data_IF_743890192353
#
_entry.id   IF_743890192353
#
_cell.length_a   1.000
_cell.length_b   1.000
_cell.length_c   1.000
_cell.angle_alpha   90.00
_cell.angle_beta   90.00
_cell.angle_gamma   90.00
#
_symmetry.space_group_name_H-M   'P 1'
#
loop_
_entity.id
_entity.type
_entity.pdbx_description
1 polymer ?
#
# COMPACT_ATOMS: atom_id res chain seq x y z
N UNK A 1 114.64 13.20 -107.17
CA UNK A 1 114.34 14.77 -106.42
C UNK A 1 113.16 14.13 -105.46
N UNK A 2 112.65 14.62 -104.28
CA UNK A 2 113.16 14.97 -103.56
C UNK A 2 113.05 14.39 -102.10
N UNK A 3 114.11 13.94 -101.35
CA UNK A 3 113.79 13.15 -99.45
C UNK A 3 112.66 14.39 -98.88
N UNK A 4 111.67 14.04 -97.99
CA UNK A 4 111.28 13.79 -96.95
C UNK A 4 111.14 13.16 -95.94
N UNK A 5 111.83 12.20 -95.41
CA UNK A 5 112.27 12.39 -93.83
C UNK A 5 111.11 11.76 -92.78
N UNK A 6 111.32 10.52 -92.53
CA UNK A 6 110.68 9.99 -91.15
C UNK A 6 110.44 11.35 -89.86
N UNK A 7 109.00 11.08 -89.42
CA UNK A 7 108.95 11.09 -88.60
C UNK A 7 108.02 10.75 -87.42
N UNK A 8 108.62 9.72 -86.87
CA UNK A 8 107.59 9.08 -85.93
C UNK A 8 107.85 9.48 -84.61
N UNK A 9 106.83 10.40 -84.43
CA UNK A 9 106.44 10.92 -83.09
C UNK A 9 106.51 9.89 -81.87
N UNK A 10 106.86 9.82 -80.67
CA UNK A 10 106.48 8.59 -79.68
C UNK A 10 105.57 9.25 -79.20
N UNK A 11 104.17 9.23 -79.51
CA UNK A 11 103.24 9.26 -78.59
C UNK A 11 103.75 8.82 -77.03
N UNK A 12 103.70 9.89 -76.34
CA UNK A 12 103.55 9.32 -74.59
C UNK A 12 102.31 8.23 -73.97
N UNK A 13 103.01 7.12 -73.61
CA UNK A 13 102.25 6.09 -72.97
C UNK A 13 101.77 5.71 -71.68
N UNK A 14 101.55 7.32 -71.02
CA UNK A 14 100.80 7.63 -70.56
C UNK A 14 99.68 7.61 -70.17
N UNK A 15 99.16 8.35 -71.06
CA UNK A 15 97.38 8.38 -71.29
C UNK A 15 96.47 7.32 -71.49
N UNK A 16 96.65 6.48 -72.09
CA UNK A 16 96.10 5.13 -72.95
C UNK A 16 95.86 4.36 -71.27
N UNK A 17 96.52 4.41 -70.40
CA UNK A 17 96.67 3.85 -68.49
C UNK A 17 95.27 4.48 -68.26
N UNK A 18 95.03 6.06 -68.00
CA UNK A 18 93.94 6.45 -67.35
C UNK A 18 92.91 6.14 -67.70
N UNK A 19 92.54 6.09 -68.60
CA UNK A 19 91.25 6.31 -69.69
C UNK A 19 90.38 4.62 -69.79
N UNK A 20 91.65 3.45 -69.89
CA UNK A 20 91.37 2.23 -69.45
C UNK A 20 90.87 1.82 -67.95
N UNK A 21 91.88 2.45 -67.07
CA UNK A 21 91.82 2.28 -65.55
C UNK A 21 90.20 2.57 -65.44
N UNK A 22 89.70 4.35 -66.01
CA UNK A 22 88.55 4.65 -65.38
C UNK A 22 87.55 4.18 -65.86
N UNK A 23 87.30 3.41 -67.07
CA UNK A 23 86.37 2.45 -68.00
C UNK A 23 86.28 0.90 -66.90
N UNK A 24 87.46 0.23 -66.67
CA UNK A 24 87.24 -1.06 -65.47
C UNK A 24 86.87 -0.40 -64.10
N UNK A 25 87.06 0.91 -63.76
CA UNK A 25 86.27 1.23 -62.30
C UNK A 25 84.99 1.03 -62.85
N UNK A 26 84.16 2.07 -63.53
CA UNK A 26 83.19 1.75 -63.51
C UNK A 26 82.24 1.06 -63.82
N UNK A 27 83.39 -0.20 -64.74
CA UNK A 27 83.08 -1.50 -64.92
C UNK A 27 82.60 -2.31 -63.40
N UNK A 28 83.66 -2.30 -62.48
CA UNK A 28 83.30 -3.02 -61.24
C UNK A 28 82.04 -1.96 -60.63
N UNK A 29 81.89 -0.67 -60.89
CA UNK A 29 80.64 -0.47 -60.46
C UNK A 29 79.60 -0.58 -60.77
N UNK A 30 79.44 -0.67 -61.91
CA UNK A 30 77.93 -1.44 -62.69
C UNK A 30 78.00 -2.56 -62.40
N UNK A 31 79.05 -3.75 -62.26
CA UNK A 31 78.71 -4.94 -61.75
C UNK A 31 78.57 -4.85 -60.34
N UNK A 32 78.71 -3.83 -59.44
CA UNK A 32 78.53 -3.83 -57.57
C UNK A 32 77.10 -3.46 -57.77
N UNK A 33 76.72 -2.73 -58.59
CA UNK A 33 75.29 -2.18 -58.86
C UNK A 33 74.78 -3.33 -58.95
N UNK A 34 74.71 -3.98 -60.34
CA UNK A 34 74.09 -4.79 -60.51
C UNK A 34 73.52 -6.63 -59.42
N UNK A 35 74.76 -6.48 -58.80
CA UNK A 35 74.77 -7.39 -57.79
C UNK A 35 73.91 -7.48 -56.42
N UNK A 36 73.99 -6.27 -56.30
CA UNK A 36 73.25 -5.29 -54.95
C UNK A 36 71.71 -5.25 -56.06
N UNK A 37 71.40 -4.87 -56.60
CA UNK A 37 70.05 -4.73 -57.08
C UNK A 37 69.51 -6.57 -57.29
N UNK A 38 70.43 -7.60 -57.62
CA UNK A 38 70.26 -8.69 -58.09
C UNK A 38 69.74 -9.44 -56.66
N UNK A 39 70.67 -8.99 -55.55
CA UNK A 39 70.32 -9.41 -54.33
C UNK A 39 69.23 -8.61 -53.41
N UNK A 40 69.24 -7.14 -53.40
CA UNK A 40 67.48 -6.54 -53.60
C UNK A 40 66.18 -7.69 -54.32
N UNK A 41 66.14 -7.49 -55.50
CA UNK A 41 65.38 -8.69 -56.20
C UNK A 41 65.21 -10.05 -55.37
N UNK A 42 66.17 -10.77 -55.35
CA UNK A 42 66.13 -11.72 -54.22
C UNK A 42 65.48 -12.19 -53.23
N UNK A 43 65.97 -10.69 -52.45
CA UNK A 43 65.13 -10.53 -51.18
C UNK A 43 63.72 -10.31 -51.35
N UNK A 44 63.44 -9.21 -52.36
CA UNK A 44 61.96 -8.59 -52.29
C UNK A 44 61.31 -9.98 -52.86
N UNK A 45 61.57 -11.20 -53.80
CA UNK A 45 61.20 -12.53 -54.10
C UNK A 45 60.47 -13.33 -52.84
N UNK A 46 61.81 -13.40 -52.19
CA UNK A 46 62.05 -14.31 -50.44
C UNK A 46 60.60 -13.69 -49.62
N UNK A 47 60.46 -12.22 -49.27
CA UNK A 47 59.72 -11.80 -49.13
C UNK A 47 58.29 -11.92 -49.32
N UNK A 48 58.13 -12.01 -50.98
CA UNK A 48 56.51 -11.95 -51.40
C UNK A 48 56.27 -13.52 -51.33
N UNK A 49 57.45 -14.74 -51.49
CA UNK A 49 56.79 -16.48 -50.98
C UNK A 49 56.37 -16.58 -50.04
N UNK A 50 57.45 -16.04 -48.72
CA UNK A 50 56.64 -16.21 -47.47
C UNK A 50 55.64 -15.71 -47.04
N UNK A 51 55.02 -14.61 -47.49
CA UNK A 51 53.95 -13.88 -47.82
C UNK A 51 52.74 -15.00 -48.50
N UNK A 52 53.41 -15.25 -49.49
CA UNK A 52 52.01 -16.17 -50.26
C UNK A 52 52.20 -17.38 -49.48
N UNK A 53 53.12 -18.39 -48.62
CA UNK A 53 52.91 -19.20 -48.16
C UNK A 53 51.92 -18.78 -47.28
N UNK A 54 51.99 -17.77 -45.87
CA UNK A 54 51.40 -17.69 -45.21
C UNK A 54 49.92 -17.75 -45.22
N UNK A 55 49.99 -16.85 -46.29
CA UNK A 55 48.41 -16.57 -46.79
C UNK A 55 47.16 -17.66 -47.39
N UNK A 56 48.52 -18.81 -48.09
CA UNK A 56 48.06 -19.89 -48.52
C UNK A 56 47.92 -21.26 -47.46
N UNK A 57 48.46 -20.83 -45.93
CA UNK A 57 48.04 -21.72 -45.13
C UNK A 57 46.65 -21.03 -44.79
N UNK A 58 46.71 -20.35 -44.31
CA UNK A 58 45.59 -19.45 -43.91
C UNK A 58 44.46 -19.88 -44.87
N UNK A 59 44.49 -19.74 -46.14
CA UNK A 59 43.22 -19.90 -46.96
C UNK A 59 43.16 -21.66 -46.86
N UNK A 60 44.26 -22.83 -46.51
CA UNK A 60 44.04 -23.57 -46.25
C UNK A 60 43.04 -24.57 -45.09
N UNK A 61 43.22 -23.68 -44.09
CA UNK A 61 42.65 -23.51 -42.56
C UNK A 61 41.14 -23.30 -42.97
N UNK A 62 41.31 -22.52 -43.90
CA UNK A 62 39.82 -21.84 -43.82
C UNK A 62 39.44 -22.82 -44.95
N UNK A 63 39.21 -23.23 -45.54
CA UNK A 63 38.77 -24.60 -46.22
C UNK A 63 38.01 -25.46 -45.99
N UNK A 64 38.26 -25.90 -44.81
CA UNK A 64 37.46 -26.75 -43.73
C UNK A 64 36.12 -26.58 -43.95
N UNK A 65 36.08 -24.71 -43.13
CA UNK A 65 34.73 -24.49 -43.50
C UNK A 65 33.64 -24.15 -44.46
N UNK A 66 34.90 -24.15 -45.66
CA UNK A 66 33.93 -23.82 -47.05
C UNK A 66 33.43 -25.78 -47.04
N UNK A 67 34.62 -26.49 -47.50
CA UNK A 67 34.00 -27.92 -47.41
C UNK A 67 32.54 -28.30 -46.40
N UNK A 68 32.67 -27.97 -45.02
CA UNK A 68 31.34 -28.09 -44.25
C UNK A 68 30.09 -27.07 -44.97
N UNK A 69 30.57 -25.70 -44.91
CA UNK A 69 29.61 -24.81 -45.66
C UNK A 69 28.61 -25.32 -46.79
N UNK A 70 29.38 -25.73 -47.73
CA UNK A 70 29.09 -26.62 -49.25
C UNK A 70 28.21 -27.80 -49.06
N UNK A 71 28.69 -28.75 -47.95
CA UNK A 71 27.85 -29.84 -47.57
C UNK A 71 27.23 -29.64 -47.32
N UNK A 72 26.58 -28.41 -46.16
CA UNK A 72 25.33 -28.21 -45.94
C UNK A 72 24.26 -27.61 -46.68
N UNK A 73 25.14 -26.84 -47.56
CA UNK A 73 24.15 -26.26 -48.54
C UNK A 73 23.56 -27.47 -49.66
N UNK A 74 24.15 -28.58 -49.89
CA UNK A 74 24.00 -29.62 -50.78
C UNK A 74 23.16 -30.38 -50.22
N UNK A 75 22.71 -30.28 -48.75
CA UNK A 75 22.13 -31.14 -47.90
C UNK A 75 20.82 -30.54 -47.60
N UNK A 76 20.84 -29.08 -48.37
CA UNK A 76 19.63 -28.49 -47.63
C UNK A 76 19.19 -27.75 -48.93
N UNK A 77 17.88 -28.40 -49.29
CA UNK A 77 17.09 -27.89 -50.65
C UNK A 77 16.85 -26.08 -50.42
N UNK A 78 16.53 -25.43 -49.25
CA UNK A 78 16.06 -24.32 -49.09
C UNK A 78 16.88 -23.11 -49.75
N UNK A 79 18.28 -23.07 -49.91
CA UNK A 79 19.28 -22.00 -50.32
C UNK A 79 19.66 -22.63 -51.39
N UNK A 80 19.74 -21.33 -52.20
CA UNK A 80 20.59 -21.38 -53.57
C UNK A 80 21.78 -20.98 -53.62
N UNK A 81 22.40 -20.10 -52.51
CA UNK A 81 23.63 -19.57 -52.55
C UNK A 81 23.94 -19.42 -50.78
N UNK A 82 25.17 -19.95 -50.66
CA UNK A 82 25.88 -19.55 -49.63
C UNK A 82 25.64 -17.82 -48.88
N UNK A 83 25.72 -17.02 -50.07
CA UNK A 83 25.04 -15.13 -49.58
C UNK A 83 23.77 -15.54 -48.59
N UNK A 84 22.83 -16.08 -49.36
CA UNK A 84 20.99 -16.26 -49.13
C UNK A 84 21.06 -17.21 -47.46
N UNK A 85 21.90 -18.28 -47.45
CA UNK A 85 21.89 -18.58 -46.13
C UNK A 85 22.73 -17.66 -44.57
N UNK A 86 23.56 -17.13 -45.47
CA UNK A 86 24.52 -15.95 -44.33
C UNK A 86 23.23 -15.00 -44.24
N UNK A 87 22.51 -14.43 -45.28
CA UNK A 87 21.72 -13.45 -45.36
C UNK A 87 20.56 -13.55 -43.91
N UNK A 88 20.10 -14.91 -44.19
CA UNK A 88 18.97 -15.30 -43.24
C UNK A 88 19.64 -15.38 -41.56
N UNK A 89 21.18 -16.26 -41.94
CA UNK A 89 21.63 -16.56 -40.26
C UNK A 89 21.11 -15.02 -39.72
N UNK A 90 22.09 -14.01 -40.58
CA UNK A 90 21.74 -12.36 -40.00
C UNK A 90 20.74 -12.04 -39.55
N UNK A 91 20.00 -12.05 -40.38
CA UNK A 91 18.21 -11.77 -39.67
C UNK A 91 17.90 -12.72 -38.97
N UNK A 92 18.08 -13.82 -38.80
CA UNK A 92 17.58 -14.71 -37.51
C UNK A 92 18.14 -14.11 -36.57
N UNK A 93 19.81 -13.88 -36.36
CA UNK A 93 20.51 -13.31 -35.39
C UNK A 93 19.70 -12.05 -34.72
N UNK A 94 19.64 -11.25 -35.84
CA UNK A 94 18.76 -9.89 -35.45
C UNK A 94 17.45 -9.97 -34.81
N UNK A 95 16.56 -10.74 -35.25
CA UNK A 95 15.81 -10.50 -34.74
C UNK A 95 15.26 -11.50 -33.36
N UNK A 96 16.44 -12.11 -32.71
CA UNK A 96 16.28 -12.66 -32.16
C UNK A 96 17.13 -11.97 -30.98
N UNK A 97 18.07 -11.17 -31.36
CA UNK A 97 18.69 -9.97 -30.34
C UNK A 97 17.32 -9.34 -30.11
N UNK A 98 16.40 -8.50 -31.39
CA UNK A 98 15.58 -8.12 -30.89
C UNK A 98 13.97 -8.42 -30.14
N UNK A 99 13.96 -9.63 -30.19
CA UNK A 99 13.14 -10.33 -29.17
C UNK A 99 13.28 -10.34 -27.93
N UNK A 100 14.53 -10.79 -27.49
CA UNK A 100 15.34 -10.87 -26.26
C UNK A 100 14.91 -9.33 -25.71
N UNK A 101 15.35 -8.39 -26.81
CA UNK A 101 15.44 -6.79 -25.55
C UNK A 101 14.25 -6.51 -25.33
N UNK A 102 12.98 -6.68 -26.54
CA UNK A 102 11.71 -6.50 -26.29
C UNK A 102 10.62 -7.30 -25.30
N UNK A 103 11.19 -8.47 -25.03
CA UNK A 103 11.08 -9.27 -23.96
C UNK A 103 11.65 -8.67 -22.41
N UNK A 104 12.91 -8.33 -22.42
CA UNK A 104 13.26 -7.83 -20.87
C UNK A 104 12.94 -6.81 -20.46
N UNK A 105 12.37 -5.61 -22.16
CA UNK A 105 11.31 -4.75 -21.64
C UNK A 105 10.40 -4.51 -21.17
N UNK A 106 9.38 -5.42 -21.54
CA UNK A 106 7.76 -5.95 -21.23
C UNK A 106 7.95 -6.51 -20.06
N UNK A 107 9.07 -7.52 -19.72
CA UNK A 107 9.29 -8.51 -17.99
C UNK A 107 9.48 -6.80 -16.96
N UNK A 108 10.22 -5.87 -17.52
CA UNK A 108 10.83 -4.82 -16.59
C UNK A 108 9.29 -4.00 -16.33
N UNK A 109 8.32 -3.54 -17.71
CA UNK A 109 7.01 -2.58 -17.09
C UNK A 109 6.42 -3.47 -16.31
N UNK A 110 6.02 -5.14 -16.65
CA UNK A 110 5.48 -5.90 -16.22
C UNK A 110 5.41 -5.99 -14.56
N UNK A 111 6.76 -6.30 -13.93
CA UNK A 111 7.42 -6.09 -12.99
C UNK A 111 6.86 -4.71 -12.43
N UNK A 112 7.01 -3.70 -12.91
CA UNK A 112 6.80 -2.37 -12.35
C UNK A 112 5.45 -1.88 -12.04
N UNK A 113 4.53 -2.47 -13.01
CA UNK A 113 3.38 -2.23 -12.97
C UNK A 113 2.39 -3.01 -11.61
N UNK A 114 3.07 -4.13 -11.16
CA UNK A 114 2.71 -5.49 -10.53
C UNK A 114 3.42 -4.62 -9.41
N UNK A 115 4.45 -4.28 -9.03
CA UNK A 115 5.07 -3.64 -7.75
C UNK A 115 3.93 -2.49 -7.47
N UNK A 116 3.89 -1.33 -8.25
CA UNK A 116 2.94 -0.27 -8.44
C UNK A 116 1.33 -0.57 -8.00
N UNK A 117 1.31 -2.20 -8.27
CA UNK A 117 -0.61 -2.55 -7.96
C UNK A 117 -0.76 -3.17 -6.50
N UNK A 118 0.63 -4.09 -6.12
CA UNK A 118 1.03 -4.72 -4.50
C UNK A 118 0.63 -3.35 -3.64
N UNK A 119 1.30 -2.24 -3.94
CA UNK A 119 1.84 -0.74 -3.15
C UNK A 119 0.37 -0.63 -3.15
N UNK A 120 -0.01 -0.30 -4.20
CA UNK A 120 -1.86 0.37 -4.05
C UNK A 120 -3.03 -1.02 -3.58
N UNK A 121 -2.88 -1.81 -3.80
CA UNK A 121 -3.86 -2.88 -2.86
C UNK A 121 -3.24 -2.82 -1.57
N UNK A 122 -2.02 -2.96 -1.08
CA UNK A 122 -1.39 -3.06 0.28
C UNK A 122 -2.21 -1.54 0.55
N UNK A 123 -2.07 -0.44 0.46
CA UNK A 123 -2.42 0.90 0.75
C UNK A 123 -4.14 0.97 1.13
N UNK A 124 -4.73 0.95 0.03
CA UNK A 124 -6.38 0.51 0.24
C UNK A 124 -6.61 -0.32 1.72
N UNK A 125 -5.92 -1.60 1.06
CA UNK A 125 -6.01 -2.60 2.47
C UNK A 125 -6.06 -2.14 3.74
N UNK A 126 -5.11 -1.16 4.05
CA UNK A 126 -4.64 -0.62 5.30
C UNK A 126 -5.75 0.83 5.19
N UNK A 127 -5.96 1.25 4.12
CA UNK A 127 -7.26 2.67 4.74
C UNK A 127 -8.72 1.45 5.00
N UNK A 128 -8.97 0.85 4.47
CA UNK A 128 -9.95 0.03 4.73
C UNK A 128 -9.97 -0.70 6.43
N UNK A 129 -9.03 -1.30 6.52
CA UNK A 129 -9.04 -1.41 7.89
C UNK A 129 -8.99 -0.92 8.96
N UNK A 130 -8.74 0.74 8.63
CA UNK A 130 -8.76 1.94 9.49
C UNK A 130 -10.20 2.34 9.57
N UNK A 131 -10.78 2.58 8.62
CA UNK A 131 -12.06 2.73 8.96
C UNK A 131 -13.13 1.49 8.75
N UNK A 132 -12.88 0.02 9.04
CA UNK A 132 -13.31 -0.86 9.83
C UNK A 132 -13.13 -1.04 10.95
N UNK A 133 -12.18 -0.04 11.99
CA UNK A 133 -11.43 -0.16 13.38
C UNK A 133 -12.36 0.83 13.93
N UNK A 134 -12.41 2.45 12.86
CA UNK A 134 -13.16 3.37 13.04
C UNK A 134 -14.73 3.07 13.72
N UNK A 135 -14.70 2.33 12.70
CA UNK A 135 -17.00 2.16 12.68
C UNK A 135 -17.00 1.06 13.65
N UNK A 136 -16.14 0.43 14.46
CA UNK A 136 -16.33 -0.80 15.09
C UNK A 136 -16.57 0.02 16.52
N UNK A 137 -15.60 1.31 16.57
CA UNK A 137 -15.63 2.04 17.52
C UNK A 137 -16.66 3.17 18.04
N UNK A 138 -17.19 3.39 16.80
CA UNK A 138 -18.34 4.06 16.96
C UNK A 138 -19.32 3.50 17.15
N UNK A 139 -19.60 2.36 16.65
CA UNK A 139 -20.56 1.01 16.88
C UNK A 139 -20.70 0.89 18.35
N UNK A 140 -18.99 0.93 19.14
CA UNK A 140 -19.41 0.60 20.28
C UNK A 140 -19.77 1.62 21.21
N UNK A 141 -19.52 2.67 21.15
CA UNK A 141 -19.32 3.97 21.30
C UNK A 141 -20.85 4.36 21.46
N UNK A 142 -22.28 4.25 20.38
CA UNK A 142 -23.00 4.17 20.17
C UNK A 142 -24.14 3.23 20.89
N UNK A 143 -22.74 1.53 21.03
CA UNK A 143 -24.18 0.93 21.96
C UNK A 143 -23.98 1.24 23.62
N UNK A 144 -23.36 1.99 23.87
CA UNK A 144 -22.77 2.32 25.23
C UNK A 144 -23.89 3.91 25.50
N UNK A 145 -23.48 4.49 24.86
CA UNK A 145 -24.80 5.77 24.88
C UNK A 145 -25.85 5.02 24.87
N UNK A 146 -26.61 4.27 24.14
CA UNK A 146 -28.27 3.73 24.25
C UNK A 146 -28.11 3.07 25.42
N UNK A 147 -27.61 2.18 25.51
CA UNK A 147 -27.55 1.18 27.33
C UNK A 147 -27.80 2.39 28.31
N UNK A 148 -26.57 3.32 28.41
CA UNK A 148 -26.63 4.43 29.40
C UNK A 148 -28.20 5.05 29.37
N UNK A 149 -28.88 5.47 28.01
CA UNK A 149 -30.38 6.27 27.92
C UNK A 149 -31.37 5.00 28.42
N UNK A 150 -31.13 3.90 27.99
CA UNK A 150 -32.20 2.91 28.24
C UNK A 150 -32.38 3.06 29.77
N UNK A 151 -31.33 2.84 30.70
CA UNK A 151 -31.43 2.83 31.83
C UNK A 151 -31.65 3.71 32.55
N UNK A 152 -31.32 4.96 32.47
CA UNK A 152 -31.70 6.28 32.99
C UNK A 152 -33.67 6.15 32.67
N UNK A 153 -34.10 6.06 31.12
CA UNK A 153 -35.46 6.08 31.04
C UNK A 153 -36.05 5.13 32.15
N UNK A 154 -35.05 3.76 32.45
CA UNK A 154 -35.74 3.02 32.98
C UNK A 154 -36.10 3.19 34.64
N UNK A 155 -35.36 4.08 34.71
CA UNK A 155 -34.97 4.86 36.29
C UNK A 155 -35.98 5.95 36.68
N UNK A 156 -36.40 6.52 35.41
CA UNK A 156 -37.31 7.81 35.54
C UNK A 156 -38.75 7.13 35.27
N UNK A 157 -39.07 5.87 34.64
CA UNK A 157 -40.08 5.24 34.65
C UNK A 157 -40.82 4.68 35.90
N UNK A 158 -39.52 4.06 36.68
CA UNK A 158 -39.40 4.12 38.14
C UNK A 158 -40.17 5.08 39.15
N UNK A 159 -39.33 6.45 39.18
CA UNK A 159 -39.58 7.43 39.76
C UNK A 159 -41.15 8.12 39.69
N UNK A 160 -41.21 7.79 38.28
CA UNK A 160 -42.84 8.50 37.89
C UNK A 160 -43.59 7.69 38.20
N UNK A 161 -43.43 5.85 38.46
CA UNK A 161 -44.49 5.12 39.24
C UNK A 161 -44.88 5.36 40.39
N UNK A 162 -43.56 5.64 41.30
CA UNK A 162 -43.43 5.65 42.49
C UNK A 162 -44.06 7.04 43.32
N UNK A 163 -43.86 8.67 42.23
CA UNK A 163 -44.52 9.43 42.47
C UNK A 163 -46.10 9.39 42.04
N UNK A 164 -46.51 8.78 41.01
CA UNK A 164 -47.93 8.91 41.16
C UNK A 164 -48.44 7.67 42.16
N UNK A 165 -47.74 6.38 42.71
CA UNK A 165 -48.43 5.98 44.01
C UNK A 165 -48.57 7.40 45.19
N UNK A 166 -47.38 7.85 45.72
CA UNK A 166 -47.31 8.92 46.58
C UNK A 166 -48.43 9.69 46.54
N UNK A 167 -48.81 10.08 45.05
CA UNK A 167 -49.80 11.20 44.79
C UNK A 167 -51.28 10.77 44.83
N UNK A 168 -51.40 9.25 44.20
CA UNK A 168 -52.60 8.48 45.03
C UNK A 168 -52.88 8.37 46.56
N UNK A 169 -51.70 7.80 46.84
CA UNK A 169 -51.84 7.74 48.36
C UNK A 169 -52.62 9.02 49.22
N UNK A 170 -51.49 10.30 49.17
CA UNK A 170 -51.83 11.36 49.67
C UNK A 170 -53.17 11.99 49.35
N UNK A 171 -53.76 11.69 47.97
CA UNK A 171 -55.29 12.12 47.79
C UNK A 171 -56.27 11.09 48.76
N UNK A 172 -55.54 9.96 48.82
CA UNK A 172 -56.57 8.69 49.62
C UNK A 172 -56.52 9.59 51.40
N UNK A 173 -55.74 10.05 51.44
CA UNK A 173 -55.60 10.49 52.75
C UNK A 173 -56.64 11.97 53.04
N UNK A 174 -56.22 13.00 52.23
CA UNK A 174 -57.09 14.17 51.87
C UNK A 174 -58.32 13.72 52.14
N UNK A 175 -58.54 12.96 51.34
CA UNK A 175 -60.40 12.48 50.91
C UNK A 175 -61.08 11.68 52.46
N UNK A 176 -60.10 10.79 52.78
CA UNK A 176 -60.73 10.15 54.48
C UNK A 176 -60.49 10.97 55.81
N UNK A 177 -59.67 11.86 55.58
CA UNK A 177 -59.41 13.23 56.36
C UNK A 177 -60.66 14.47 56.54
N UNK A 178 -61.20 14.54 55.18
CA UNK A 178 -61.83 15.39 55.16
C UNK A 178 -63.50 14.37 55.16
N UNK A 179 -64.03 13.13 55.03
CA UNK A 179 -64.93 12.78 55.32
C UNK A 179 -65.02 12.67 57.11
N UNK A 180 -63.96 12.30 57.81
CA UNK A 180 -64.28 12.21 59.05
C UNK A 180 -64.03 13.77 59.70
N UNK A 181 -63.42 14.93 59.07
CA UNK A 181 -63.78 15.82 59.41
C UNK A 181 -65.44 16.70 59.53
N UNK A 182 -66.10 16.03 58.28
CA UNK A 182 -66.96 16.22 58.17
C UNK A 182 -68.33 15.06 59.27
N UNK A 183 -67.76 14.03 59.54
CA UNK A 183 -68.75 13.13 60.55
C UNK A 183 -68.59 13.57 62.17
N UNK A 184 -67.51 14.65 61.91
CA UNK A 184 -67.34 15.03 63.88
C UNK A 184 -68.12 17.00 63.76
N UNK A 185 -69.01 17.21 62.71
CA UNK A 185 -69.78 17.89 62.52
C UNK A 185 -68.79 19.60 61.56
N UNK A 186 -67.83 19.03 61.50
CA UNK A 186 -67.26 20.04 60.56
C UNK A 186 -67.64 20.71 59.19
N UNK A 187 -67.81 21.84 59.36
CA UNK A 187 -68.41 22.25 58.11
C UNK A 187 -67.36 22.76 56.50
N UNK A 188 -67.27 21.71 55.82
CA UNK A 188 -66.35 22.13 54.89
C UNK A 188 -66.46 23.15 53.42
N UNK A 189 -67.60 24.07 53.52
CA UNK A 189 -68.05 24.90 52.32
C UNK A 189 -68.94 26.16 53.10
N UNK A 190 -68.55 26.89 52.59
CA UNK A 190 -69.36 28.80 53.26
C UNK A 190 -68.42 29.19 53.77
N UNK A 191 -68.88 30.70 54.31
CA UNK A 191 -67.64 31.71 54.86
C UNK A 191 -67.13 31.16 56.27
N UNK A 192 -67.58 30.23 56.71
CA UNK A 192 -66.89 29.53 58.40
C UNK A 192 -66.10 28.72 57.96
N UNK A 193 -66.06 27.63 56.55
CA UNK A 193 -65.62 26.58 55.85
C UNK A 193 -64.47 26.79 55.95
N UNK A 194 -63.55 25.64 56.55
CA UNK A 194 -62.00 25.21 56.61
C UNK A 194 -61.91 25.21 55.24
N UNK A 195 -60.54 25.79 54.74
CA UNK A 195 -59.67 25.11 53.25
C UNK A 195 -59.91 23.85 53.43
N UNK A 196 -60.28 23.20 51.92
CA UNK A 196 -60.49 22.23 51.88
C UNK A 196 -58.93 21.15 51.54
N UNK A 197 -58.14 22.14 51.69
CA UNK A 197 -56.68 21.69 51.57
C UNK A 197 -56.18 21.45 52.34
N UNK A 198 -56.32 22.17 53.60
CA UNK A 198 -55.85 21.95 54.49
C UNK A 198 -55.80 20.76 55.46
N UNK A 199 -55.10 19.96 55.30
CA UNK A 199 -55.56 18.61 55.79
C UNK A 199 -54.88 18.44 57.62
N UNK A 200 -53.69 18.95 57.80
CA UNK A 200 -53.06 19.41 58.94
C UNK A 200 -54.33 19.44 60.25
N UNK A 201 -55.01 20.94 59.62
CA UNK A 201 -55.66 21.56 60.57
C UNK A 201 -57.08 20.61 60.68
N UNK A 202 -57.23 19.91 59.90
CA UNK A 202 -58.70 19.12 59.53
C UNK A 202 -58.64 17.73 61.09
N UNK A 203 -56.98 17.08 60.68
CA UNK A 203 -56.80 16.02 61.52
C UNK A 203 -56.51 16.56 62.92
N UNK A 204 -56.29 18.10 63.26
CA UNK A 204 -55.86 18.53 64.73
C UNK A 204 -57.32 19.00 65.13
N UNK A 205 -58.32 19.39 64.69
CA UNK A 205 -59.82 19.34 65.02
C UNK A 205 -60.79 18.20 64.57
N UNK A 206 -60.50 16.68 64.09
CA UNK A 206 -60.58 16.08 64.77
C UNK A 206 -60.32 15.65 65.98
N UNK A 207 -58.82 15.43 65.79
CA UNK A 207 -58.04 14.99 67.29
C UNK A 207 -58.87 16.25 68.85
N UNK A 208 -59.12 16.98 68.54
CA UNK A 208 -59.55 17.75 69.90
C UNK A 208 -61.05 17.55 69.77
N UNK A 209 -62.07 17.17 68.82
CA UNK A 209 -63.26 16.57 69.10
C UNK A 209 -63.26 15.17 69.77
N UNK A 210 -62.33 14.40 68.81
CA UNK A 210 -62.43 13.14 69.91
C UNK A 210 -61.88 13.17 71.19
N UNK A 211 -60.98 14.05 71.74
CA UNK A 211 -60.04 14.54 73.06
C UNK A 211 -61.57 14.96 73.91
N UNK A 212 -62.06 15.95 73.52
CA UNK A 212 -63.43 16.35 74.19
C UNK A 212 -64.62 15.41 74.24
N UNK A 213 -64.97 14.19 73.01
CA UNK A 213 -66.20 13.74 73.22
C UNK A 213 -65.36 12.10 74.85
N UNK A 214 -64.17 12.41 74.53
CA UNK A 214 -63.35 11.06 75.67
C UNK A 214 -63.74 11.54 77.04
N UNK A 215 -63.51 13.32 77.01
CA UNK A 215 -63.61 13.56 78.58
C UNK A 215 -65.17 13.19 78.48
N UNK A 216 -65.67 14.39 78.20
CA UNK A 216 -67.21 14.20 78.07
C UNK A 216 -67.98 12.26 79.05
N UNK A 217 -67.00 11.14 78.22
CA UNK A 217 -67.48 9.96 78.44
C UNK A 217 -66.73 9.98 79.80
N UNK A 218 -65.81 10.33 80.22
CA UNK A 218 -65.14 9.31 81.27
C UNK A 218 -66.10 10.37 82.63
N UNK A 219 -66.12 11.15 82.32
CA UNK A 219 -66.67 12.79 83.30
C UNK A 219 -68.40 11.40 83.47
N UNK A 220 -69.02 11.15 82.07
CA UNK A 220 -70.45 10.55 82.65
C UNK A 220 -70.61 9.42 83.01
N UNK A 221 -68.98 8.47 82.81
CA UNK A 221 -68.72 7.48 83.52
C UNK A 221 -68.62 7.53 85.32
N UNK A 222 -67.89 8.48 85.42
CA UNK A 222 -67.52 8.77 87.14
C UNK A 222 -68.87 8.87 87.80
N UNK A 223 -69.89 9.54 87.35
CA UNK A 223 -71.53 10.03 87.51
C UNK A 223 -71.81 8.87 88.26
N UNK A 224 -71.70 8.04 87.03
CA UNK A 224 -72.21 6.04 87.51
C UNK A 224 -72.08 5.82 88.83
N UNK A 225 -70.98 6.15 89.72
CA UNK A 225 -70.76 5.64 91.21
C UNK A 225 -71.91 6.03 92.52
N UNK A 226 -72.66 7.07 91.88
CA UNK A 226 -73.36 7.59 92.38
C UNK A 226 -74.85 7.42 92.86
N UNK A 227 -75.67 6.35 91.65
CA UNK A 227 -77.06 6.28 91.91
C UNK A 227 -77.28 5.13 92.91
N UNK A 228 -77.48 4.98 93.90
CA UNK A 228 -78.15 4.48 94.71
C UNK A 228 -79.87 5.30 94.70
N UNK A 229 -80.74 4.36 94.45
CA UNK A 229 -82.00 4.20 94.94
C UNK A 229 -83.03 3.56 94.13
N UNK A 230 -83.19 2.41 94.47
CA UNK A 230 -84.90 1.90 95.50
C UNK A 230 -85.59 2.40 94.87
N UNK A 231 -86.51 1.58 93.93
CA UNK A 231 -87.99 1.51 94.04
C UNK A 231 -88.33 0.17 94.17
N UNK A 232 -89.23 0.42 94.85
CA UNK A 232 -90.27 -1.41 94.89
C UNK A 232 -91.34 -0.43 94.45
N UNK A 233 -92.44 -2.09 94.52
CA UNK A 233 -93.53 -2.72 94.05
C UNK A 233 -94.11 -2.71 92.88
N UNK A 234 -95.70 -3.03 92.39
CA UNK A 234 -95.97 -4.44 93.04
C UNK A 234 -96.41 -5.07 91.86
N UNK A 235 -97.15 -6.52 92.19
CA UNK A 235 -96.68 -8.21 91.45
C UNK A 235 -98.44 -8.08 90.81
N UNK A 236 -98.52 -9.30 90.20
CA UNK A 236 -99.19 -10.14 90.21
C UNK A 236 -98.61 -11.20 88.89
N UNK A 237 -99.17 -12.04 88.23
CA UNK A 237 -99.59 -12.93 89.08
C UNK A 237 -98.65 -14.27 89.13
#
# INVERSE_FOLDING_TARGET
MFRLKDTTVPMPKEDLWTGTARILDKQREIKYIHAVLRKHKERQIAALLTKKEKLQKRVSQDRIYWSLLDSVLKSSDEFEDFGKLIGRFKTLVRTKEQLLKRQSTMESEREREAVQLRQYVSERRSLLQHYENTLSQLQTELNTTRSQARRLESTEKHIQKTDAKRTLLLGRIHVATRNLYQMTGGVTSGAEGFNVKDTLDQLDRIQQNIQMWTEILQDLGSDKGSIKKTWHYPGRS
#
